data_IF_281040239563
#
_entry.id   IF_281040239563
#
_cell.length_a   1.000
_cell.length_b   1.000
_cell.length_c   1.000
_cell.angle_alpha   90.00
_cell.angle_beta   90.00
_cell.angle_gamma   90.00
#
_symmetry.space_group_name_H-M   'P 1'
#
loop_
_entity.id
_entity.type
_entity.pdbx_description
1 polymer ?
#
# COMPACT_ATOMS: atom_id res chain seq x y z
N UNK A 1 14.15 11.94 12.22
CA UNK A 1 13.12 12.99 12.05
C UNK A 1 12.75 13.10 12.85
N UNK A 2 12.96 14.89 13.08
CA UNK A 2 12.47 15.62 14.02
C UNK A 2 10.32 15.57 14.01
N UNK A 3 10.07 15.36 14.71
CA UNK A 3 8.60 14.85 15.07
C UNK A 3 8.20 16.53 14.95
N UNK A 4 7.57 17.33 14.56
CA UNK A 4 7.18 17.86 14.89
C UNK A 4 5.70 18.13 15.09
N UNK A 5 5.23 18.17 16.65
CA UNK A 5 3.79 17.67 17.28
C UNK A 5 3.21 18.91 16.68
N UNK A 6 2.26 18.66 16.07
CA UNK A 6 1.07 19.41 15.48
C UNK A 6 -0.02 20.09 16.78
N UNK A 7 -0.02 20.84 17.19
CA UNK A 7 -1.30 20.76 18.36
C UNK A 7 -2.58 21.11 18.22
N UNK A 8 -3.35 20.32 18.82
CA UNK A 8 -4.55 20.39 19.15
C UNK A 8 -5.28 21.21 18.02
N UNK A 9 -5.17 22.19 18.71
CA UNK A 9 -6.33 23.32 17.87
C UNK A 9 -5.89 23.35 16.92
N UNK A 10 -4.91 23.38 16.14
CA UNK A 10 -4.67 23.43 14.59
C UNK A 10 -5.01 22.01 14.08
N UNK A 11 -5.00 20.92 14.55
CA UNK A 11 -5.34 19.59 13.91
C UNK A 11 -6.28 19.42 12.86
N UNK A 12 -7.64 20.36 13.23
CA UNK A 12 -8.68 20.17 12.28
C UNK A 12 -8.36 20.98 10.88
N UNK A 13 -7.58 21.91 11.04
CA UNK A 13 -7.10 22.70 9.38
C UNK A 13 -6.15 22.00 8.91
N UNK A 14 -5.07 21.36 9.31
CA UNK A 14 -4.31 20.59 8.67
C UNK A 14 -4.54 18.99 8.62
N UNK A 15 -5.39 18.38 9.15
CA UNK A 15 -6.16 17.50 8.58
C UNK A 15 -6.71 17.45 7.86
N UNK A 16 -7.90 19.16 7.97
CA UNK A 16 -8.59 18.98 6.58
C UNK A 16 -7.29 19.64 4.93
N UNK A 17 -6.30 20.10 5.15
CA UNK A 17 -5.57 20.41 4.32
C UNK A 17 -4.78 19.39 3.42
N UNK A 18 -4.41 18.12 4.39
CA UNK A 18 -4.14 17.01 4.16
C UNK A 18 -4.85 16.45 3.31
N UNK A 19 -5.90 16.66 3.76
CA UNK A 19 -7.30 15.29 2.95
C UNK A 19 -7.65 15.88 1.54
N UNK A 20 -7.52 17.52 1.46
CA UNK A 20 -7.46 18.23 0.28
C UNK A 20 -6.02 17.77 -0.77
N UNK A 21 -4.75 17.79 0.07
CA UNK A 21 -3.87 17.51 -0.39
C UNK A 21 -3.91 16.45 -1.27
N UNK A 22 -3.94 15.43 -0.82
CA UNK A 22 -4.20 14.19 -1.41
C UNK A 22 -5.34 13.45 -2.48
N UNK A 23 -6.34 14.35 -2.08
CA UNK A 23 -7.06 14.41 -3.58
C UNK A 23 -6.79 14.91 -4.66
N UNK A 24 -6.11 16.45 -4.28
CA UNK A 24 -4.88 16.78 -5.96
C UNK A 24 -4.29 16.18 -6.05
N UNK A 25 -2.94 15.37 -5.68
CA UNK A 25 -1.75 14.91 -5.18
C UNK A 25 -2.17 13.36 -5.12
N UNK A 26 -2.62 12.54 -5.47
CA UNK A 26 -2.70 11.29 -4.78
C UNK A 26 -1.19 10.57 -3.92
N UNK A 27 -0.61 10.63 -4.93
CA UNK A 27 1.07 10.35 -4.53
C UNK A 27 1.38 10.59 -2.95
N UNK A 28 0.63 11.54 -2.38
CA UNK A 28 1.30 12.26 -1.19
C UNK A 28 0.36 11.16 -0.14
N UNK A 29 -0.73 9.98 -0.78
CA UNK A 29 -1.50 9.67 0.62
C UNK A 29 -0.49 8.49 1.55
N UNK A 30 0.84 8.49 1.11
CA UNK A 30 1.85 7.14 1.50
C UNK A 30 2.22 8.31 2.89
N UNK A 31 2.48 9.62 2.47
CA UNK A 31 2.66 10.74 3.73
C UNK A 31 1.60 11.13 4.60
N UNK A 32 0.13 11.20 4.02
CA UNK A 32 -1.16 11.09 4.65
C UNK A 32 -1.07 10.29 5.61
N UNK A 33 -0.80 8.89 5.32
CA UNK A 33 -0.94 7.47 6.28
C UNK A 33 0.30 7.55 7.31
N UNK A 34 1.71 8.22 6.92
CA UNK A 34 2.24 8.12 8.28
C UNK A 34 2.20 9.48 9.53
N UNK A 35 1.57 10.72 8.62
CA UNK A 35 0.69 11.43 9.59
C UNK A 35 -0.20 11.05 10.36
N UNK A 36 -1.22 10.44 9.97
CA UNK A 36 -2.34 9.95 10.47
C UNK A 36 -2.05 8.67 11.70
N UNK A 37 -0.79 7.87 11.66
CA UNK A 37 -0.54 6.91 11.92
C UNK A 37 0.37 7.34 13.54
N UNK A 38 1.51 8.41 12.95
CA UNK A 38 2.00 9.08 14.38
C UNK A 38 1.33 9.92 15.04
N UNK A 39 -0.09 10.80 14.17
CA UNK A 39 -0.56 11.46 15.32
C UNK A 39 -1.63 10.84 16.17
N UNK A 40 -1.19 10.36 16.96
CA UNK A 40 -2.40 9.58 18.51
C UNK A 40 -2.81 10.19 18.85
N UNK A 41 -2.78 11.44 19.28
CA UNK A 41 -3.06 12.31 20.38
C UNK A 41 -4.45 13.11 19.82
N UNK A 42 -4.40 12.94 18.68
CA UNK A 42 -5.75 14.00 17.97
C UNK A 42 -6.81 13.11 17.45
N UNK A 43 -7.72 13.00 17.85
CA UNK A 43 -8.94 12.54 16.97
C UNK A 43 -8.63 12.82 15.52
N UNK A 44 -9.09 11.59 14.93
CA UNK A 44 -9.66 11.64 13.34
C UNK A 44 -10.45 11.85 12.93
N UNK A 45 -10.96 12.75 11.82
CA UNK A 45 -12.21 12.97 11.10
C UNK A 45 -12.46 12.24 10.35
N UNK A 46 -12.94 10.57 10.92
CA UNK A 46 -13.48 9.27 9.99
C UNK A 46 -13.88 9.64 8.88
N UNK A 47 -15.41 10.68 8.82
CA UNK A 47 -15.93 10.95 8.00
C UNK A 47 -15.61 11.75 6.85
N UNK A 48 -14.68 12.48 7.35
CA UNK A 48 -13.76 13.17 6.23
C UNK A 48 -12.85 12.36 5.36
N UNK A 49 -11.96 11.42 6.28
CA UNK A 49 -11.45 10.17 5.61
C UNK A 49 -11.66 9.86 4.76
N UNK A 50 -13.14 8.86 5.39
CA UNK A 50 -13.76 8.24 4.37
C UNK A 50 -14.77 8.98 3.33
N UNK A 51 -14.72 10.22 3.04
CA UNK A 51 -15.08 11.03 1.70
C UNK A 51 -13.94 10.40 0.97
N UNK A 52 -13.08 11.13 1.16
CA UNK A 52 -11.59 11.71 0.58
C UNK A 52 -11.50 10.12 0.25
N UNK A 53 -10.93 9.25 0.72
CA UNK A 53 -10.55 7.46 0.58
C UNK A 53 -11.93 7.12 -0.83
N UNK A 54 -13.37 7.83 -0.53
CA UNK A 54 -14.09 7.26 -1.37
C UNK A 54 -14.04 7.88 -3.18
N UNK A 55 -13.66 9.51 -2.86
CA UNK A 55 -13.52 9.86 -3.66
C UNK A 55 -12.17 9.38 -4.95
N UNK A 56 -11.00 9.02 -4.15
CA UNK A 56 -9.64 8.66 -4.78
C UNK A 56 -10.09 7.41 -5.19
N UNK A 57 -10.53 6.64 -4.45
CA UNK A 57 -10.62 5.11 -5.42
C UNK A 57 -11.90 5.29 -6.20
N UNK A 58 -12.76 6.35 -6.85
CA UNK A 58 -13.96 6.45 -7.71
C UNK A 58 -13.27 6.72 -8.89
N UNK A 59 -12.21 7.73 -8.73
CA UNK A 59 -11.59 8.56 -9.76
C UNK A 59 -10.36 7.55 -9.99
N UNK A 60 -9.84 6.62 -9.22
CA UNK A 60 -8.29 6.27 -9.92
C UNK A 60 -8.44 4.48 -10.33
N UNK A 61 -9.69 4.15 -10.17
CA UNK A 61 -9.95 2.87 -10.25
C UNK A 61 -10.34 2.57 -11.93
N UNK A 62 -10.77 3.27 -12.36
CA UNK A 62 -11.09 3.67 -14.05
C UNK A 62 -9.82 3.62 -14.54
N UNK A 63 -9.37 4.29 -14.01
CA UNK A 63 -6.95 4.53 -15.20
C UNK A 63 -6.38 3.68 -14.74
N UNK A 64 -6.77 2.33 -13.80
CA UNK A 64 -6.35 1.57 -13.34
C UNK A 64 -4.67 1.72 -12.99
N UNK A 65 -4.81 2.96 -11.78
CA UNK A 65 -4.17 3.34 -11.17
C UNK A 65 -4.11 3.06 -9.87
N UNK A 66 -2.70 1.68 -9.67
CA UNK A 66 -3.35 1.15 -8.61
C UNK A 66 -2.21 1.36 -7.71
N UNK A 67 -1.52 2.26 -7.80
CA UNK A 67 -0.43 2.52 -6.12
C UNK A 67 -1.25 3.42 -5.45
N UNK A 68 -2.38 3.95 -6.20
CA UNK A 68 -3.18 5.21 -5.45
C UNK A 68 -4.50 4.33 -4.78
N UNK A 69 -5.09 3.75 -5.11
CA UNK A 69 -5.73 2.67 -4.68
C UNK A 69 -5.22 2.11 -3.77
N UNK A 70 -3.98 1.31 -3.54
CA UNK A 70 -3.22 0.58 -2.28
C UNK A 70 -3.05 0.97 -1.50
N UNK A 71 -2.67 2.34 -1.36
CA UNK A 71 -2.17 3.57 -0.76
C UNK A 71 -4.10 3.61 -0.04
N UNK A 72 -4.70 3.89 -0.86
CA UNK A 72 -6.20 4.40 -0.56
C UNK A 72 -7.07 3.08 0.40
N UNK A 73 -6.65 2.31 0.27
CA UNK A 73 -7.01 0.92 1.02
C UNK A 73 -6.43 -0.12 1.74
N UNK A 74 -4.95 0.65 1.94
CA UNK A 74 -4.62 0.43 3.81
C UNK A 74 -4.57 1.38 4.43
N UNK A 75 -4.99 2.78 3.70
CA UNK A 75 -5.60 3.59 4.67
C UNK A 75 -7.23 2.87 5.68
N UNK A 76 -7.78 2.70 4.33
CA UNK A 76 -9.12 2.27 5.19
C UNK A 76 -9.02 1.22 5.92
N UNK A 77 -8.12 -0.07 5.29
CA UNK A 77 -8.01 -0.97 6.72
C UNK A 77 -7.25 -0.70 8.17
N UNK A 78 -6.21 0.43 8.08
CA UNK A 78 -5.94 1.32 9.38
C UNK A 78 -6.62 1.76 10.35
N UNK A 79 -7.54 2.44 9.67
CA UNK A 79 -8.67 3.26 10.10
C UNK A 79 -9.79 2.61 10.47
N UNK A 80 -9.44 1.52 10.17
CA UNK A 80 -11.45 0.63 10.52
C UNK A 80 -12.11 1.09 9.23
N UNK A 81 -12.11 1.56 8.23
CA UNK A 81 -13.20 2.30 7.42
C UNK A 81 -13.39 1.92 6.42
N UNK A 82 -15.09 1.25 6.36
CA UNK A 82 -16.02 0.60 5.41
C UNK A 82 -15.91 1.88 4.17
N UNK A 83 -16.03 1.33 2.79
CA UNK A 83 -16.10 1.94 1.87
C UNK A 83 -17.23 1.58 1.28
N UNK A 84 -17.87 2.99 0.21
CA UNK A 84 -19.24 3.07 -0.24
C UNK A 84 -19.26 2.08 -1.06
N UNK A 85 -20.52 1.66 -1.17
CA UNK A 85 -20.58 0.80 -3.05
C UNK A 85 -20.11 1.31 -4.14
N UNK A 86 -19.82 2.56 -4.60
CA UNK A 86 -19.85 3.23 -5.61
C UNK A 86 -17.73 3.15 -5.95
N UNK A 87 -17.13 3.23 -4.75
CA UNK A 87 -15.89 3.43 -4.68
C UNK A 87 -15.78 1.66 -4.92
N UNK A 88 -16.22 0.26 -3.99
CA UNK A 88 -16.30 -1.05 -4.06
C UNK A 88 -16.55 -1.06 -5.24
N UNK A 89 -17.72 -0.86 -6.05
CA UNK A 89 -17.76 -1.34 -7.38
C UNK A 89 -16.48 -0.87 -8.65
N UNK A 90 -16.40 0.33 -8.50
CA UNK A 90 -15.11 1.10 -9.06
C UNK A 90 -13.74 -0.20 -9.33
N UNK A 91 -13.49 -0.43 -7.87
CA UNK A 91 -12.32 -1.18 -7.18
C UNK A 91 -12.72 -2.59 -7.98
N UNK A 92 -13.91 -3.29 -8.25
CA UNK A 92 -13.63 -4.51 -8.49
C UNK A 92 -13.54 -4.76 -9.98
N UNK A 93 -13.21 -3.58 -10.86
CA UNK A 93 -12.49 -3.87 -12.33
C UNK A 93 -11.59 -3.06 -12.68
N UNK A 94 -10.46 -3.01 -11.31
CA UNK A 94 -8.95 -3.19 -11.43
C UNK A 94 -8.55 -4.49 -12.14
N UNK A 95 -7.54 -4.45 -13.17
CA UNK A 95 -6.94 -5.25 -13.27
C UNK A 95 -5.40 -5.49 -13.01
N UNK A 96 -5.20 -5.66 -11.51
CA UNK A 96 -4.17 -5.60 -10.61
C UNK A 96 -4.19 -6.71 -9.57
N UNK A 97 -3.07 -7.56 -9.71
CA UNK A 97 -3.17 -8.33 -8.83
C UNK A 97 -2.89 -7.96 -6.80
N UNK A 98 -2.37 -6.76 -6.98
CA UNK A 98 -2.05 -6.27 -5.38
C UNK A 98 -3.51 -5.68 -5.22
N UNK A 99 -4.00 -4.87 -6.07
CA UNK A 99 -5.63 -4.14 -5.87
C UNK A 99 -6.37 -5.25 -5.33
N UNK A 100 -6.53 -6.29 -6.36
CA UNK A 100 -7.27 -7.69 -6.08
C UNK A 100 -7.57 -8.30 -4.87
N UNK A 101 -6.07 -8.52 -4.29
CA UNK A 101 -5.94 -9.33 -3.21
C UNK A 101 -5.89 -8.15 -1.80
N UNK A 102 -5.43 -7.46 -2.03
CA UNK A 102 -5.68 -5.84 -0.75
C UNK A 102 -7.40 -6.10 -0.91
N UNK A 103 -8.01 -5.87 -1.83
CA UNK A 103 -9.60 -6.04 -1.80
C UNK A 103 -10.25 -6.78 -0.97
N UNK A 104 -9.57 -8.38 -1.60
CA UNK A 104 -10.60 -10.00 -1.01
C UNK A 104 -9.74 -9.66 0.48
N UNK A 105 -9.22 -8.88 1.14
CA UNK A 105 -8.61 -8.93 2.44
C UNK A 105 -9.59 -8.10 3.50
N UNK A 106 -9.60 -6.86 2.65
CA UNK A 106 -10.73 -5.98 3.06
C UNK A 106 -12.10 -6.53 3.16
N UNK A 107 -12.70 -7.25 2.44
CA UNK A 107 -13.80 -7.69 1.83
C UNK A 107 -14.06 -8.70 3.15
N UNK A 108 -12.96 -9.60 3.28
CA UNK A 108 -12.47 -10.71 4.78
C UNK A 108 -12.73 -10.17 5.78
N UNK A 109 -12.63 -8.62 5.94
CA UNK A 109 -12.45 -7.90 7.37
C UNK A 109 -13.55 -7.36 7.29
N UNK A 110 -14.59 -6.99 6.33
CA UNK A 110 -15.96 -6.45 6.63
C UNK A 110 -15.76 -5.07 6.15
N UNK A 111 -15.05 -4.49 5.52
CA UNK A 111 -14.69 -3.54 5.02
C UNK A 111 -14.89 -3.12 3.98
N UNK A 112 -15.46 -3.96 2.94
CA UNK A 112 -15.82 -3.89 1.47
C UNK A 112 -16.99 -5.10 1.51
N UNK A 113 -17.94 -5.04 1.94
CA UNK A 113 -19.24 -6.14 2.05
C UNK A 113 -19.73 -6.57 0.38
N UNK A 114 -19.83 -5.45 -0.08
CA UNK A 114 -20.55 -5.41 -1.80
C UNK A 114 -19.10 -5.99 -3.03
N UNK A 115 -18.60 -6.43 -2.08
CA UNK A 115 -16.89 -6.68 -3.08
C UNK A 115 -17.40 -7.68 -4.44
N UNK A 116 -17.20 -7.77 -5.56
CA UNK A 116 -17.61 -8.87 -6.93
C UNK A 116 -16.34 -9.02 -7.04
N UNK A 117 -16.18 -9.80 -7.15
CA UNK A 117 -14.67 -10.89 -7.71
C UNK A 117 -15.20 -11.52 -8.82
N UNK A 118 -16.14 -10.95 -9.98
CA UNK A 118 -16.03 -11.38 -11.27
C UNK A 118 -14.70 -11.58 -12.12
N UNK A 119 -14.14 -10.27 -12.57
CA UNK A 119 -12.86 -10.30 -12.87
C UNK A 119 -11.63 -11.05 -12.53
N UNK A 120 -11.44 -10.69 -11.01
CA UNK A 120 -10.58 -11.48 -10.53
C UNK A 120 -10.82 -13.12 -10.26
N UNK A 121 -11.69 -14.21 -10.09
CA UNK A 121 -12.43 -15.16 -10.45
C UNK A 121 -12.18 -15.82 -11.83
N UNK A 122 -11.58 -14.24 -13.22
CA UNK A 122 -11.26 -15.31 -14.35
C UNK A 122 -9.96 -16.03 -13.48
N UNK A 123 -9.21 -15.65 -13.30
CA UNK A 123 -7.29 -15.60 -13.13
C UNK A 123 -7.73 -16.85 -11.78
N UNK A 124 -8.70 -17.35 -11.36
CA UNK A 124 -8.57 -18.46 -10.51
C UNK A 124 -8.55 -19.66 -11.23
N UNK A 125 -7.44 -20.07 -12.29
CA UNK A 125 -7.26 -21.17 -13.25
C UNK A 125 -5.96 -21.34 -12.99
N UNK A 126 -5.95 -22.92 -13.49
CA UNK A 126 -4.41 -23.03 -13.67
C UNK A 126 -3.35 -22.30 -15.02
N UNK A 127 -4.09 -22.21 -15.92
CA UNK A 127 -2.83 -21.36 -16.71
C UNK A 127 -2.71 -20.04 -16.38
N UNK A 128 -3.27 -19.58 -15.06
CA UNK A 128 -2.80 -17.99 -14.72
C UNK A 128 -1.40 -18.20 -13.42
N UNK A 129 -1.34 -19.60 -13.23
CA UNK A 129 0.06 -19.67 -12.36
C UNK A 129 1.03 -19.54 -12.73
N UNK A 130 1.29 -19.43 -14.21
CA UNK A 130 2.75 -18.96 -15.01
C UNK A 130 2.16 -17.56 -16.35
N UNK A 131 1.22 -16.91 -15.88
CA UNK A 131 1.02 -15.61 -16.14
C UNK A 131 1.35 -14.37 -15.76
N UNK A 132 0.81 -13.28 -16.13
CA UNK A 132 0.80 -11.69 -14.87
C UNK A 132 0.55 -12.32 -13.92
N UNK A 133 -0.58 -12.80 -13.51
CA UNK A 133 -1.78 -12.71 -12.86
C UNK A 133 -1.20 -13.99 -11.83
N UNK A 134 -0.27 -14.76 -11.76
CA UNK A 134 0.10 -16.15 -11.00
C UNK A 134 -0.08 -15.69 -9.51
N UNK A 135 -0.05 -14.42 -8.96
CA UNK A 135 0.28 -14.33 -7.52
C UNK A 135 -1.35 -13.82 -7.28
N UNK A 136 -2.30 -13.46 -8.10
CA UNK A 136 -3.49 -13.68 -7.38
C UNK A 136 -4.02 -15.15 -7.80
N UNK A 137 -3.56 -15.62 -8.86
CA UNK A 137 -3.84 -16.69 -9.33
C UNK A 137 -3.67 -17.84 -8.38
N UNK A 138 -2.29 -17.96 -7.32
CA UNK A 138 -1.97 -18.35 -6.08
C UNK A 138 -2.78 -18.24 -4.95
N UNK A 139 -2.64 -16.96 -4.74
CA UNK A 139 -3.07 -16.38 -3.22
C UNK A 139 -4.17 -16.32 -2.95
N UNK A 140 -5.03 -16.01 -4.49
CA UNK A 140 -6.68 -16.15 -3.59
C UNK A 140 -7.12 -16.99 -3.85
N UNK A 141 -6.75 -18.18 -4.15
CA UNK A 141 -6.97 -19.51 -3.90
C UNK A 141 -6.89 -19.94 -2.93
N UNK A 142 -5.23 -20.03 -2.29
CA UNK A 142 -4.70 -20.68 -1.55
C UNK A 142 -5.40 -19.78 -0.01
N UNK A 143 -5.87 -18.63 0.09
CA UNK A 143 -6.53 -18.36 1.36
C UNK A 143 -8.12 -18.41 1.10
N UNK A 144 -8.32 -18.99 -0.02
CA UNK A 144 -10.00 -19.22 0.04
C UNK A 144 -10.73 -17.95 -0.41
N UNK A 145 -10.18 -17.11 -0.62
CA UNK A 145 -10.85 -15.59 -1.14
C UNK A 145 -11.44 -15.66 -2.42
N UNK A 146 -10.61 -16.55 -3.66
CA UNK A 146 -11.30 -17.24 -4.88
C UNK A 146 -11.03 -18.27 -4.68
N UNK A 147 -12.68 -18.84 -5.61
CA UNK A 147 -12.70 -20.25 -6.02
C UNK A 147 -12.20 -20.53 -6.86
N UNK A 148 -11.71 -21.87 -7.61
CA UNK A 148 -11.17 -22.33 -8.65
C UNK A 148 -12.21 -22.48 -9.69
N UNK A 149 -12.20 -22.05 -11.36
CA UNK A 149 -12.91 -21.63 -12.11
C UNK A 149 -13.50 -22.98 -12.20
N UNK A 150 -12.89 -24.42 -12.42
CA UNK A 150 -13.35 -25.32 -12.86
C UNK A 150 -13.94 -26.58 -11.20
N UNK A 151 -13.65 -25.93 -10.34
CA UNK A 151 -13.42 -26.22 -8.80
C UNK A 151 -12.95 -27.06 -8.90
N UNK A 152 -11.28 -27.26 -9.36
CA UNK A 152 -10.67 -28.36 -9.32
C UNK A 152 -9.28 -27.62 -8.46
N UNK A 153 -8.66 -28.31 -7.07
CA UNK A 153 -8.21 -27.45 -7.18
C UNK A 153 -6.60 -27.57 -7.67
N UNK A 154 -6.45 -26.78 -8.92
CA UNK A 154 -5.40 -26.92 -9.59
C UNK A 154 -3.73 -26.70 -8.98
N UNK A 155 -3.42 -25.79 -7.79
CA UNK A 155 -2.39 -25.57 -7.19
C UNK A 155 -1.87 -26.96 -6.91
N UNK A 156 -2.68 -27.86 -6.19
CA UNK A 156 -1.91 -29.32 -5.28
C UNK A 156 -1.44 -29.96 -6.69
N UNK A 157 -2.17 -30.11 -8.25
CA UNK A 157 -2.03 -30.78 -9.05
C UNK A 157 -0.71 -30.01 -9.84
N UNK A 158 0.29 -29.02 -9.42
CA UNK A 158 0.82 -28.69 -10.19
C UNK A 158 2.65 -28.57 -9.97
N UNK A 159 3.28 -28.78 -10.46
CA UNK A 159 4.86 -29.38 -9.82
C UNK A 159 5.30 -28.31 -9.57
N UNK A 160 5.16 -26.84 -9.67
CA UNK A 160 6.03 -25.79 -8.93
C UNK A 160 5.19 -25.04 -7.57
N UNK A 161 3.83 -25.23 -8.00
CA UNK A 161 3.38 -24.25 -7.15
C UNK A 161 2.58 -25.20 -5.58
N UNK A 162 2.63 -26.49 -6.13
CA UNK A 162 2.54 -27.48 -5.10
C UNK A 162 3.62 -27.54 -3.90
N UNK A 163 4.49 -27.21 -4.49
CA UNK A 163 6.00 -27.55 -3.58
C UNK A 163 6.01 -26.04 -2.48
N UNK A 164 5.33 -24.89 -3.41
CA UNK A 164 5.01 -23.70 -2.59
C UNK A 164 3.76 -24.30 -1.32
N UNK A 165 2.87 -24.08 -1.59
CA UNK A 165 1.90 -24.57 -0.97
C UNK A 165 2.22 -25.53 0.27
N UNK A 166 3.11 -26.36 0.06
CA UNK A 166 3.34 -27.74 1.15
C UNK A 166 4.37 -26.62 2.06
N UNK A 167 5.57 -25.89 1.62
CA UNK A 167 6.31 -25.12 2.36
C UNK A 167 5.44 -24.10 3.27
N UNK A 168 4.01 -23.56 3.02
CA UNK A 168 3.46 -22.62 3.29
C UNK A 168 4.19 -21.23 3.05
N UNK A 169 4.37 -21.03 1.82
CA UNK A 169 4.98 -19.82 1.02
C UNK A 169 3.97 -19.24 0.77
N UNK A 170 3.70 -17.77 1.02
CA UNK A 170 3.02 -17.26 1.03
C UNK A 170 3.38 -15.36 0.63
N UNK A 171 3.12 -15.16 -0.21
CA UNK A 171 3.67 -13.31 -0.63
C UNK A 171 2.48 -12.19 -0.36
N UNK A 172 1.62 -12.41 0.21
CA UNK A 172 0.75 -11.62 0.95
C UNK A 172 0.24 -12.09 2.44
N UNK A 173 1.11 -11.32 3.05
CA UNK A 173 1.07 -11.22 4.89
C UNK A 173 -0.27 -10.49 5.02
N UNK A 174 -1.18 -10.62 5.41
CA UNK A 174 -2.50 -10.23 6.15
C UNK A 174 -1.94 -9.45 7.54
N UNK A 175 -1.05 -9.58 8.24
CA UNK A 175 -0.41 -9.16 9.34
C UNK A 175 0.29 -8.05 9.32
N UNK A 176 0.86 -8.07 8.08
CA UNK A 176 1.66 -6.89 7.99
C UNK A 176 1.34 -5.67 8.01
N UNK A 177 2.35 -4.94 9.36
CA UNK A 177 1.95 -3.80 9.27
C UNK A 177 3.51 -2.80 9.26
N UNK A 178 3.42 -1.66 8.74
CA UNK A 178 4.18 -0.54 8.16
C UNK A 178 5.17 -0.72 8.76
N UNK A 179 6.85 -0.83 8.11
CA UNK A 179 7.93 -1.20 9.15
C UNK A 179 8.17 0.51 8.81
N UNK A 180 8.79 0.76 9.49
CA UNK A 180 9.09 2.66 9.53
C UNK A 180 10.72 1.99 8.61
N UNK A 181 10.53 2.39 7.37
CA UNK A 181 11.98 2.78 6.77
C UNK A 181 13.28 3.37 7.74
N UNK A 182 13.75 2.46 8.39
CA UNK A 182 14.99 2.59 9.14
C UNK A 182 15.85 3.43 7.85
N UNK A 183 16.16 4.46 7.64
CA UNK A 183 17.00 5.06 6.59
C UNK A 183 18.58 3.82 7.10
N UNK A 184 19.13 3.25 6.10
CA UNK A 184 20.22 2.72 5.42
C UNK A 184 20.97 3.98 6.06
N UNK A 185 21.28 4.92 5.44
CA UNK A 185 22.61 5.75 5.76
C UNK A 185 22.70 6.04 7.06
N UNK A 186 23.29 5.37 7.81
CA UNK A 186 24.01 5.68 8.97
C UNK A 186 24.66 6.94 8.16
N UNK A 187 24.71 8.51 8.71
CA UNK A 187 25.39 9.14 9.11
C UNK A 187 26.98 8.83 8.95
N UNK A 188 27.95 8.38 8.70
CA UNK A 188 28.94 8.19 9.02
C UNK A 188 30.07 9.27 9.93
N UNK A 189 29.64 9.04 10.96
CA UNK A 189 30.36 9.82 12.15
C UNK A 189 31.90 10.01 12.23
N UNK A 190 31.93 9.65 10.73
CA UNK A 190 33.71 10.57 11.05
C UNK A 190 33.46 11.76 10.30
N UNK A 191 33.36 12.40 12.05
CA UNK A 191 34.41 13.76 11.42
C UNK A 191 35.34 13.95 11.20
N UNK A 192 35.22 14.07 10.01
CA UNK A 192 36.85 14.93 9.51
C UNK A 192 37.05 16.18 9.56
N UNK A 193 38.49 15.87 10.92
CA UNK A 193 38.48 17.48 11.15
C UNK A 193 39.23 18.34 9.97
N UNK A 194 38.26 20.15 9.70
CA UNK A 194 38.27 20.50 9.08
C UNK A 194 40.01 20.95 9.94
N UNK A 195 40.81 20.67 9.17
CA UNK A 195 42.26 21.26 9.28
C UNK A 195 41.94 22.69 8.52
N UNK A 196 42.02 23.24 9.46
CA UNK A 196 42.29 24.97 8.88
C UNK A 196 43.71 24.84 8.45
N UNK A 197 43.80 25.15 7.23
CA UNK A 197 45.21 25.28 6.84
C UNK A 197 44.79 26.41 5.11
N UNK A 198 44.31 27.37 5.71
CA UNK A 198 44.53 28.27 5.03
C UNK A 198 46.30 29.24 5.09
N UNK A 199 46.56 29.38 3.60
CA UNK A 199 48.16 29.89 3.63
C UNK A 199 49.10 28.49 3.50
N UNK A 200 50.43 27.95 2.21
CA UNK A 200 50.98 29.05 1.47
C UNK A 200 50.71 28.19 0.28
N UNK A 201 51.07 28.93 -0.95
CA UNK A 201 51.65 29.04 -2.45
C UNK A 201 53.01 28.73 -1.47
N UNK A 202 53.39 27.72 -2.65
CA UNK A 202 55.11 27.72 -2.98
C UNK A 202 55.14 28.02 -4.20
N UNK A 203 56.06 28.59 -4.65
CA UNK A 203 56.90 28.99 -5.61
C UNK A 203 57.41 28.30 -6.35
N UNK A 204 57.60 28.03 -7.88
CA UNK A 204 58.28 27.80 -8.94
C UNK A 204 59.54 26.94 -8.98
N UNK A 205 59.22 26.00 -9.73
CA UNK A 205 60.26 25.58 -10.86
C UNK A 205 62.08 25.11 -10.25
N UNK A 206 63.16 24.20 -11.09
CA UNK A 206 63.15 23.51 -12.29
C UNK A 206 63.07 22.08 -11.94
N UNK A 207 63.20 21.03 -12.42
CA UNK A 207 63.31 21.03 -14.27
C UNK A 207 62.49 19.91 -14.63
#
# INVERSE_FOLDING_TARGET
MSSASIDKENWPICESLLLRSAIAEPSCLRVLYDILASNTLNPINKAAVTTTLNAICVHHAPLQQGNELLWALWIAKSQLIVLNTDAVAAISQVDDDLVALTALHLQSEGLMPDLVTNLWGTYAAKEHLYSEHWLLAYEGVRKGWLKPVDGINYIDTDLFFSILQKHDVTFYDIGATVQAEGSVYKEDENEYPLSNSFGESPDELPY
#
